data_IF_815153228421
#
_entry.id   IF_815153228421
#
_cell.length_a   1.000
_cell.length_b   1.000
_cell.length_c   1.000
_cell.angle_alpha   90.00
_cell.angle_beta   90.00
_cell.angle_gamma   90.00
#
_symmetry.space_group_name_H-M   'P 1'
#
loop_
_entity.id
_entity.type
_entity.pdbx_description
1 polymer ?
#
# COMPACT_ATOMS: atom_id res chain seq x y z
N UNK A 1 1.44 -7.44 25.93
CA UNK A 1 1.14 -6.07 25.28
C UNK A 1 -0.13 -5.50 26.39
N UNK A 2 -0.07 -3.91 26.61
CA UNK A 2 -0.78 -3.50 27.45
C UNK A 2 -2.43 -3.65 26.55
N UNK A 3 -3.49 -4.43 27.48
CA UNK A 3 -4.49 -4.48 26.30
C UNK A 3 -5.27 -3.41 25.78
N UNK A 4 -4.98 -2.25 26.62
CA UNK A 4 -5.41 -0.71 26.47
C UNK A 4 -5.08 -0.10 25.45
N UNK A 5 -4.27 -0.20 24.89
CA UNK A 5 -3.94 0.39 24.00
C UNK A 5 -4.22 0.06 22.31
N UNK A 6 -4.75 0.46 21.78
CA UNK A 6 -5.29 0.17 20.24
C UNK A 6 -4.13 0.06 19.33
N UNK A 7 -3.89 -0.61 18.16
CA UNK A 7 -3.25 -0.83 17.25
C UNK A 7 -3.09 0.30 16.48
N UNK A 8 -1.68 0.32 15.52
CA UNK A 8 -1.82 1.57 14.69
C UNK A 8 -3.14 1.42 13.51
N UNK A 9 -3.34 0.17 13.01
CA UNK A 9 -4.45 0.02 11.95
C UNK A 9 -5.62 0.42 12.88
N UNK A 10 -6.04 0.29 13.88
CA UNK A 10 -7.33 1.13 15.27
C UNK A 10 -6.93 2.57 14.66
N UNK A 11 -6.37 2.61 15.45
CA UNK A 11 -5.80 4.50 15.34
C UNK A 11 -6.19 5.03 13.77
N UNK A 12 -5.56 4.45 12.97
CA UNK A 12 -6.17 4.54 11.47
C UNK A 12 -7.40 4.49 10.71
N UNK A 13 -8.23 4.30 11.69
CA UNK A 13 -9.81 4.36 11.43
C UNK A 13 -9.96 2.92 10.78
N UNK A 14 -8.80 1.88 10.90
CA UNK A 14 -9.36 0.63 10.08
C UNK A 14 -8.87 0.54 8.52
N UNK A 15 -9.74 -0.79 8.14
CA UNK A 15 -9.19 -1.05 6.72
C UNK A 15 -10.72 -0.20 5.94
N UNK A 16 -11.42 0.21 6.14
CA UNK A 16 -11.96 1.05 5.32
C UNK A 16 -11.39 2.33 5.45
N UNK A 17 -10.59 3.14 6.39
CA UNK A 17 -9.83 4.12 5.96
C UNK A 17 -8.54 3.83 5.31
N UNK A 18 -8.01 3.17 5.27
CA UNK A 18 -6.89 2.66 4.50
C UNK A 18 -7.26 2.71 2.54
N UNK A 19 -8.47 2.02 2.83
CA UNK A 19 -8.88 1.62 1.28
C UNK A 19 -9.37 3.10 0.75
N UNK A 20 -9.76 4.18 1.50
CA UNK A 20 -10.48 5.21 1.26
C UNK A 20 -8.89 6.33 0.62
N UNK A 21 -7.77 5.83 1.77
CA UNK A 21 -6.13 6.42 1.53
C UNK A 21 -6.20 5.98 -0.02
N UNK A 22 -5.98 5.20 -0.02
CA UNK A 22 -5.05 4.34 -1.34
C UNK A 22 -5.73 4.69 -2.30
N UNK A 23 -7.20 4.71 -2.35
CA UNK A 23 -8.11 4.79 -3.75
C UNK A 23 -7.52 6.69 -3.71
N UNK A 24 -7.88 7.25 -3.11
CA UNK A 24 -7.17 8.79 -2.93
C UNK A 24 -5.87 8.80 -3.43
N UNK A 25 -4.87 8.33 -3.10
CA UNK A 25 -3.38 8.34 -3.26
C UNK A 25 -3.59 7.70 -5.12
N UNK A 26 -3.64 6.51 -4.89
CA UNK A 26 -3.16 6.26 -6.69
C UNK A 26 -3.88 7.09 -7.47
N UNK A 27 -4.99 7.83 -7.35
CA UNK A 27 -6.13 8.68 -7.65
C UNK A 27 -5.21 9.93 -8.21
N UNK A 28 -3.92 10.22 -7.33
CA UNK A 28 -3.28 11.75 -7.25
C UNK A 28 -2.13 10.88 -8.31
N UNK A 29 -1.38 9.70 -7.92
CA UNK A 29 -0.48 8.67 -8.65
C UNK A 29 -0.41 8.44 -10.32
N UNK A 30 -1.93 8.41 -10.52
CA UNK A 30 -1.92 8.28 -11.74
C UNK A 30 -2.22 9.57 -13.00
N UNK A 31 -2.09 10.85 -11.92
CA UNK A 31 -2.05 11.53 -12.84
C UNK A 31 -0.82 12.61 -12.74
N UNK A 32 0.40 11.85 -11.98
CA UNK A 32 1.39 12.52 -11.46
C UNK A 32 2.69 12.57 -12.79
N UNK A 33 3.00 13.29 -13.11
CA UNK A 33 3.70 12.94 -14.74
C UNK A 33 5.40 12.11 -13.94
N UNK A 34 5.64 12.31 -12.93
CA UNK A 34 6.82 10.97 -12.76
C UNK A 34 6.86 10.16 -12.60
N UNK A 35 5.81 10.00 -11.57
CA UNK A 35 5.22 8.23 -11.06
C UNK A 35 4.18 7.93 -12.12
N UNK A 36 3.38 8.66 -12.55
CA UNK A 36 2.58 8.25 -12.97
C UNK A 36 2.68 6.97 -14.09
N UNK A 37 3.65 7.14 -14.81
CA UNK A 37 3.97 6.16 -16.10
C UNK A 37 4.67 5.20 -15.56
N UNK A 38 4.97 4.96 -14.68
CA UNK A 38 5.71 3.53 -13.73
C UNK A 38 3.43 2.65 -13.30
N UNK A 39 2.57 3.51 -12.85
CA UNK A 39 1.79 3.09 -12.46
C UNK A 39 0.76 2.79 -13.76
N UNK A 40 1.05 3.16 -14.98
CA UNK A 40 -0.04 3.32 -16.46
C UNK A 40 -0.23 1.80 -16.59
N UNK A 41 -0.16 0.47 -16.13
CA UNK A 41 -0.90 -0.64 -16.07
C UNK A 41 -0.93 -1.34 -15.27
N UNK A 42 -0.79 -0.78 -13.90
CA UNK A 42 -1.65 -1.42 -12.95
C UNK A 42 -2.45 -1.86 -12.78
N UNK A 43 -2.92 -3.01 -12.19
CA UNK A 43 -4.11 -3.44 -11.73
C UNK A 43 -4.98 -2.73 -11.41
N UNK A 44 -6.33 -2.20 -11.47
CA UNK A 44 -7.47 -1.39 -10.93
C UNK A 44 -7.43 -1.84 -9.38
N UNK A 45 -7.12 -3.31 -9.14
CA UNK A 45 -7.17 -3.86 -7.58
C UNK A 45 -6.02 -3.32 -6.70
N UNK A 46 -5.20 -2.65 -7.46
CA UNK A 46 -3.34 -2.33 -6.93
C UNK A 46 -3.89 -1.36 -5.55
N UNK A 47 -4.56 -0.47 -5.75
CA UNK A 47 -5.01 0.38 -3.99
C UNK A 47 -5.16 -0.49 -3.01
N UNK A 48 -6.73 -1.18 -3.18
CA UNK A 48 -7.12 -1.97 -2.15
C UNK A 48 -5.80 -3.57 -1.87
N UNK A 49 -4.84 -3.90 -2.65
CA UNK A 49 -3.61 -4.79 -1.90
C UNK A 49 -2.83 -3.71 -1.17
N UNK A 50 -2.19 -2.72 -1.80
CA UNK A 50 -1.45 -1.85 -0.90
C UNK A 50 -1.99 -1.34 0.65
N UNK A 51 -3.79 -1.30 0.58
CA UNK A 51 -4.23 -0.77 1.78
C UNK A 51 -4.17 -2.29 2.80
N UNK A 52 -4.57 -3.37 2.35
CA UNK A 52 -4.27 -4.69 2.75
C UNK A 52 -2.89 -4.91 3.37
N UNK A 53 -1.91 -4.45 2.96
CA UNK A 53 0.06 -4.73 2.95
C UNK A 53 -0.19 -3.62 4.00
N UNK A 54 -0.68 -2.57 4.24
CA UNK A 54 -0.38 -0.94 5.15
C UNK A 54 -1.12 -1.54 6.27
N UNK A 55 -2.58 -2.31 6.24
CA UNK A 55 -2.92 -2.83 7.49
C UNK A 55 -2.48 -3.70 8.39
N UNK A 56 -2.14 -4.97 7.59
CA UNK A 56 -1.72 -5.86 8.09
C UNK A 56 -0.12 -5.34 9.11
N UNK A 57 0.75 -4.32 8.12
CA UNK A 57 1.67 -3.63 9.12
C UNK A 57 1.10 -2.88 10.18
N UNK A 58 0.51 -2.01 10.21
CA UNK A 58 -0.20 -1.49 11.55
C UNK A 58 -0.56 -2.55 12.26
N UNK A 59 -0.57 -3.57 12.19
CA UNK A 59 -1.17 -4.73 13.69
C UNK A 59 -2.51 -5.11 13.12
N UNK A 60 -3.11 -4.82 11.76
CA UNK A 60 -4.63 -5.52 11.58
C UNK A 60 -4.56 -7.00 11.01
N UNK A 61 -5.52 -7.37 10.45
CA UNK A 61 -5.46 -8.49 10.06
C UNK A 61 -4.74 -8.96 8.83
N UNK A 62 -4.12 -10.15 8.91
CA UNK A 62 -3.15 -10.52 7.92
C UNK A 62 -3.67 -11.16 6.26
N UNK A 63 -4.54 -9.98 5.98
CA UNK A 63 -5.48 -10.47 4.56
C UNK A 63 -3.83 -10.47 3.41
N UNK A 64 -3.52 -9.35 3.47
CA UNK A 64 -2.20 -9.46 2.58
C UNK A 64 -1.07 -10.30 2.45
N UNK A 65 -1.11 -11.20 3.46
CA UNK A 65 -0.09 -11.95 3.49
C UNK A 65 -1.51 -13.72 3.05
N UNK A 66 -2.20 -13.57 3.71
CA UNK A 66 -2.69 -15.24 3.32
C UNK A 66 -3.61 -14.73 1.62
N UNK A 67 -3.37 -14.01 0.76
CA UNK A 67 -4.09 -13.33 -0.36
C UNK A 67 -3.16 -13.28 -1.34
N UNK A 68 -1.88 -12.69 -0.85
CA UNK A 68 -0.74 -12.10 -1.67
C UNK A 68 0.60 -12.28 -1.59
N UNK A 69 1.03 -13.51 -0.40
CA UNK A 69 2.12 -14.13 -0.26
C UNK A 69 3.34 -13.41 0.68
N UNK A 70 3.16 -12.38 1.58
CA UNK A 70 3.18 -11.30 2.76
C UNK A 70 4.27 -10.33 2.03
N UNK A 71 5.18 -9.95 3.07
CA UNK A 71 6.19 -9.15 3.06
C UNK A 71 7.10 -9.09 1.08
N UNK A 72 7.67 -10.99 1.25
CA UNK A 72 8.60 -11.01 0.64
C UNK A 72 7.89 -10.54 -1.08
N UNK A 73 6.99 -11.03 -1.33
CA UNK A 73 6.31 -11.64 -2.31
C UNK A 73 5.87 -9.63 -2.78
N UNK A 74 6.02 -8.99 -1.74
CA UNK A 74 5.78 -7.27 -2.09
C UNK A 74 6.97 -6.80 -2.65
N UNK A 75 8.25 -7.35 -1.55
CA UNK A 75 9.35 -6.36 -2.81
C UNK A 75 9.85 -7.47 -3.55
N UNK A 76 9.40 -8.70 -4.38
CA UNK A 76 9.59 -8.92 -5.12
C UNK A 76 9.04 -8.19 -6.78
N UNK A 77 7.78 -7.91 -6.32
CA UNK A 77 6.85 -6.96 -7.15
C UNK A 77 7.86 -5.60 -7.43
N UNK A 78 8.52 -4.86 -6.53
CA UNK A 78 9.33 -3.94 -6.75
C UNK A 78 10.53 -4.41 -7.34
N UNK A 79 11.26 -5.42 -7.13
CA UNK A 79 12.44 -5.81 -7.60
C UNK A 79 12.22 -5.91 -9.07
N UNK A 80 13.39 -4.91 -9.42
CA UNK A 80 14.25 -4.88 -11.01
C UNK A 80 13.38 -3.52 -11.88
N UNK A 81 12.71 -2.86 -10.99
CA UNK A 81 11.75 -1.72 -11.51
C UNK A 81 12.63 -0.29 -11.93
N UNK A 82 14.01 -0.68 -11.74
CA UNK A 82 14.50 0.44 -11.69
C UNK A 82 14.15 2.09 -11.31
N UNK A 83 13.81 2.24 -10.04
CA UNK A 83 13.42 3.17 -9.60
C UNK A 83 14.48 4.56 -9.41
N UNK A 84 14.14 5.53 -9.90
CA UNK A 84 15.12 6.27 -9.42
C UNK A 84 14.86 6.90 -8.02
N UNK A 85 15.65 7.78 -7.51
CA UNK A 85 15.59 8.44 -6.52
C UNK A 85 14.34 9.80 -6.06
N UNK A 86 14.41 10.03 -7.42
CA UNK A 86 12.99 11.18 -7.70
C UNK A 86 11.61 10.63 -7.99
N UNK A 87 11.59 9.46 -8.25
CA UNK A 87 10.30 8.40 -8.28
C UNK A 87 10.37 7.99 -6.86
N UNK A 88 10.98 7.85 -5.90
CA UNK A 88 10.57 7.36 -5.12
C UNK A 88 10.32 8.80 -3.62
N UNK A 89 10.98 9.47 -4.03
CA UNK A 89 10.33 11.02 -3.65
C UNK A 89 9.25 11.39 -3.86
N UNK A 90 8.61 11.20 -4.99
CA UNK A 90 7.21 11.72 -5.41
C UNK A 90 6.23 11.28 -5.14
N UNK A 91 6.43 9.57 -4.80
CA UNK A 91 5.26 8.72 -4.74
C UNK A 91 5.66 8.88 -3.31
#
# INVERSE_FOLDING_TARGET
MREDVPTLFEWAGGAEALNRLTRTFYDKVGRDPIVGPVFKHMSPDHPAHVAAFIGEVFGGPKTYSEKHGGHREMVMHHLGKHLTEEQRRRW
#
